data_IF_794006151065
#
_entry.id   IF_794006151065
#
_cell.length_a   1.000
_cell.length_b   1.000
_cell.length_c   1.000
_cell.angle_alpha   90.00
_cell.angle_beta   90.00
_cell.angle_gamma   90.00
#
_symmetry.space_group_name_H-M   'P 1'
#
loop_
_entity.id
_entity.type
_entity.pdbx_description
1 polymer ?
#
# COMPACT_ATOMS: atom_id res chain seq x y z
N UNK A 1 -13.41 -3.18 14.23
CA UNK A 1 -13.42 -3.72 13.39
C UNK A 1 -11.90 -4.40 13.05
N UNK A 2 -11.73 -5.57 13.59
CA UNK A 2 -10.24 -6.06 13.27
C UNK A 2 -10.67 -6.50 11.55
N UNK A 3 -9.62 -5.73 10.66
CA UNK A 3 -10.17 -6.42 9.20
C UNK A 3 -9.00 -7.59 9.35
N UNK A 4 -9.83 -8.66 8.52
CA UNK A 4 -8.79 -10.09 8.68
C UNK A 4 -8.47 -10.42 6.93
N UNK A 5 -7.85 -10.63 6.42
CA UNK A 5 -7.66 -10.89 5.09
C UNK A 5 -7.42 -12.37 4.94
N UNK A 6 -7.98 -13.28 4.05
CA UNK A 6 -7.67 -14.62 3.96
C UNK A 6 -7.00 -14.85 2.54
N UNK A 7 -6.67 -16.24 2.68
CA UNK A 7 -5.88 -16.59 1.91
C UNK A 7 -5.90 -16.41 0.34
N UNK A 8 -7.58 -16.78 -0.32
CA UNK A 8 -8.22 -16.73 -0.78
C UNK A 8 -8.16 -15.46 -1.63
N UNK A 9 -8.26 -14.38 -1.00
CA UNK A 9 -8.29 -12.60 -1.10
C UNK A 9 -6.95 -12.61 -1.43
N UNK A 10 -5.49 -13.60 -0.83
CA UNK A 10 -4.36 -13.18 -1.18
C UNK A 10 -4.29 -13.88 -2.48
N UNK A 11 -4.89 -14.84 -3.00
CA UNK A 11 -4.60 -15.46 -4.68
C UNK A 11 -5.28 -14.30 -5.46
N UNK A 12 -6.67 -13.98 -5.02
CA UNK A 12 -6.97 -13.13 -5.87
C UNK A 12 -6.63 -11.45 -6.57
N UNK A 13 -5.78 -11.15 -5.40
CA UNK A 13 -4.81 -10.31 -5.76
C UNK A 13 -3.44 -11.04 -6.50
N UNK A 14 -3.24 -11.81 -5.72
CA UNK A 14 -1.94 -12.30 -6.53
C UNK A 14 -1.92 -12.09 -8.10
N UNK A 15 -3.01 -13.36 -8.57
CA UNK A 15 -3.31 -13.33 -9.69
C UNK A 15 -3.37 -11.54 -10.98
N UNK A 16 -4.05 -10.80 -9.46
CA UNK A 16 -4.55 -9.28 -10.42
C UNK A 16 -3.34 -8.78 -10.43
N UNK A 17 -2.41 -8.94 -9.61
CA UNK A 17 -1.03 -8.56 -9.96
C UNK A 17 -0.17 -8.86 -10.71
N UNK A 18 -0.46 -10.39 -11.63
CA UNK A 18 0.33 -11.19 -12.26
C UNK A 18 1.64 -11.48 -11.32
N UNK A 19 1.28 -11.88 -9.93
CA UNK A 19 2.72 -12.66 -9.16
C UNK A 19 1.98 -14.10 -8.48
N UNK A 20 1.64 -14.73 -8.92
CA UNK A 20 1.28 -15.85 -8.73
C UNK A 20 1.61 -16.31 -7.69
N UNK A 21 1.15 -16.80 -6.83
CA UNK A 21 2.23 -17.38 -5.29
C UNK A 21 1.60 -18.89 -5.29
N UNK A 22 2.37 -18.97 -4.86
CA UNK A 22 1.97 -20.76 -4.14
C UNK A 22 0.93 -20.90 -2.75
N UNK A 23 0.19 -22.25 -2.95
CA UNK A 23 -0.75 -21.88 -1.95
C UNK A 23 -0.18 -21.68 -0.49
N UNK A 24 0.36 -22.56 0.08
CA UNK A 24 0.98 -22.01 1.41
C UNK A 24 1.87 -20.75 1.80
N UNK A 25 2.16 -20.00 0.56
CA UNK A 25 2.47 -18.15 0.60
C UNK A 25 1.14 -17.84 0.70
N UNK A 26 0.10 -17.92 0.06
CA UNK A 26 -1.26 -17.58 0.46
C UNK A 26 -1.20 -17.20 1.49
N UNK A 27 -1.42 -18.40 2.28
CA UNK A 27 -1.48 -18.63 3.85
C UNK A 27 -0.89 -17.45 4.61
N UNK A 28 0.25 -17.54 4.56
CA UNK A 28 1.19 -16.53 5.00
C UNK A 28 1.46 -15.11 4.96
N UNK A 29 0.51 -14.92 3.77
CA UNK A 29 0.75 -13.75 2.87
C UNK A 29 -0.64 -12.58 3.63
N UNK A 30 -1.47 -13.54 3.32
CA UNK A 30 -2.73 -13.39 4.22
C UNK A 30 -2.72 -13.26 5.90
N UNK A 31 -1.81 -13.82 6.41
CA UNK A 31 -1.95 -13.67 8.12
C UNK A 31 -0.70 -12.50 8.10
N UNK A 32 0.40 -11.76 7.41
CA UNK A 32 1.00 -10.62 7.23
C UNK A 32 0.29 -9.71 7.11
N UNK A 33 -0.77 -9.59 5.76
CA UNK A 33 -1.50 -8.66 5.45
C UNK A 33 -2.61 -8.36 6.67
N UNK A 34 -3.21 -9.49 7.07
CA UNK A 34 -4.36 -8.80 8.61
C UNK A 34 -3.43 -8.00 9.45
N UNK A 35 -2.11 -8.61 9.82
CA UNK A 35 -1.66 -7.67 11.10
C UNK A 35 -1.14 -6.04 10.24
N UNK A 36 -0.75 -6.50 8.97
CA UNK A 36 -0.08 -5.07 8.70
C UNK A 36 -1.48 -3.42 8.46
N UNK A 37 -2.37 -4.13 7.89
CA UNK A 37 -3.31 -3.46 6.99
C UNK A 37 -4.51 -2.66 8.36
N UNK A 38 -4.34 -2.93 9.74
CA UNK A 38 -5.31 -2.30 10.78
C UNK A 38 -4.01 -0.79 10.67
N UNK A 39 -2.94 -0.79 11.33
CA UNK A 39 -2.19 0.01 11.06
C UNK A 39 -1.29 0.98 9.65
N UNK A 40 -1.51 0.70 8.97
CA UNK A 40 -1.55 1.29 7.54
C UNK A 40 -2.81 2.22 7.25
N UNK A 41 -4.16 1.68 7.66
CA UNK A 41 -5.13 2.38 7.34
C UNK A 41 -5.76 3.49 8.75
N UNK A 42 -5.04 3.33 9.82
CA UNK A 42 -4.89 4.31 10.40
C UNK A 42 -4.05 5.02 10.25
N UNK A 43 -2.66 4.80 9.61
CA UNK A 43 -2.05 6.04 8.81
C UNK A 43 -2.26 6.66 8.06
N UNK A 44 -2.83 6.02 6.74
CA UNK A 44 -3.92 6.97 6.02
C UNK A 44 -4.86 7.57 6.41
N UNK A 45 -5.76 7.62 7.51
CA UNK A 45 -6.83 8.03 8.49
C UNK A 45 -5.98 8.81 8.58
N UNK A 46 -5.22 9.17 9.34
CA UNK A 46 -4.37 10.50 10.13
C UNK A 46 -4.02 11.48 8.94
N UNK A 47 -3.20 11.18 8.14
CA UNK A 47 -2.84 11.73 6.93
C UNK A 47 -3.99 12.17 6.11
N UNK A 48 -4.63 11.95 6.03
CA UNK A 48 -6.04 12.01 5.33
C UNK A 48 -6.76 13.70 6.27
N UNK A 49 -6.48 13.75 7.94
CA UNK A 49 -7.27 14.40 8.05
C UNK A 49 -7.01 15.91 7.74
N UNK A 50 -8.06 16.59 8.10
CA UNK A 50 -7.96 17.60 7.83
C UNK A 50 -7.10 18.67 8.26
N UNK A 51 -6.61 18.36 9.61
CA UNK A 51 -5.84 19.28 10.12
C UNK A 51 -4.28 18.85 9.80
N UNK A 52 -4.03 17.79 9.12
CA UNK A 52 -3.10 17.90 8.29
C UNK A 52 -2.97 18.31 6.68
N UNK A 53 -4.46 18.70 6.52
CA UNK A 53 -4.31 19.02 4.95
C UNK A 53 -2.89 20.01 4.27
N UNK A 54 -2.26 20.95 4.92
CA UNK A 54 -1.60 21.98 5.02
C UNK A 54 -0.18 21.56 5.32
N UNK A 55 -0.08 20.14 5.82
CA UNK A 55 1.18 19.83 6.17
C UNK A 55 2.27 19.50 4.67
N UNK A 56 3.15 20.12 4.60
CA UNK A 56 3.82 19.88 3.46
C UNK A 56 5.09 19.15 3.93
N UNK A 57 5.41 18.44 3.05
CA UNK A 57 6.37 17.24 3.46
C UNK A 57 7.82 17.76 3.72
N UNK A 58 8.13 17.60 4.73
CA UNK A 58 9.71 18.11 5.04
C UNK A 58 10.77 17.71 3.88
N UNK A 59 10.16 16.28 2.52
CA UNK A 59 11.06 16.41 1.45
C UNK A 59 9.88 16.19 0.96
N UNK A 60 10.68 17.28 -0.22
CA UNK A 60 10.08 17.70 -1.65
C UNK A 60 10.32 16.84 -3.02
N UNK A 61 9.55 15.83 -3.11
CA UNK A 61 10.09 14.87 -4.28
C UNK A 61 9.77 15.93 -5.89
N UNK A 62 11.13 15.89 -5.78
CA UNK A 62 11.19 16.89 -7.35
C UNK A 62 11.08 15.65 -8.23
N UNK A 63 9.94 15.55 -9.02
CA UNK A 63 9.85 14.88 -10.22
C UNK A 63 10.31 15.83 -11.35
N UNK A 64 11.72 15.22 -11.97
CA UNK A 64 12.63 15.26 -13.30
C UNK A 64 11.56 15.98 -14.24
N UNK A 65 11.78 17.30 -14.38
CA UNK A 65 11.03 18.31 -16.02
C UNK A 65 10.94 17.56 -16.64
N UNK A 66 9.77 16.61 -17.41
CA UNK A 66 9.96 16.00 -18.52
C UNK A 66 10.13 17.52 -20.00
N UNK A 67 11.35 17.59 -19.96
CA UNK A 67 11.73 18.90 -20.99
C UNK A 67 13.00 19.25 -20.83
N UNK A 68 14.59 18.37 -19.83
CA UNK A 68 15.84 18.79 -20.97
C UNK A 68 16.23 17.72 -22.18
N UNK A 69 15.82 18.34 -23.47
CA UNK A 69 16.33 18.13 -24.42
C UNK A 69 17.42 18.97 -24.37
N UNK A 70 18.60 19.09 -24.23
CA UNK A 70 19.72 19.36 -24.27
C UNK A 70 20.58 19.09 -25.65
N UNK A 71 20.77 19.85 -26.47
CA UNK A 71 21.67 19.69 -27.75
C UNK A 71 22.85 19.37 -27.55
#
# INVERSE_FOLDING_TARGET
MTQSVSGDEVKTMATTADLPLTEDRNELVAALLSAWLPAANELSRMMSAAEYADIMPITVLVHPQTGETRE
#
